data_IF_389717255715
#
_entry.id   IF_389717255715
#
_cell.length_a   1.000
_cell.length_b   1.000
_cell.length_c   1.000
_cell.angle_alpha   90.00
_cell.angle_beta   90.00
_cell.angle_gamma   90.00
#
_symmetry.space_group_name_H-M   'P 1'
#
loop_
_entity.id
_entity.type
_entity.pdbx_description
1 polymer ?
#
# COMPACT_ATOMS: atom_id res chain seq x y z
N UNK A 1 -8.47 -17.69 -18.74
CA UNK A 1 -9.42 -17.11 -18.08
C UNK A 1 -8.40 -16.32 -16.64
N UNK A 2 -8.24 -15.13 -16.67
CA UNK A 2 -7.58 -14.93 -15.60
C UNK A 2 -8.30 -14.53 -14.38
N UNK A 3 -8.23 -15.28 -13.12
CA UNK A 3 -8.96 -15.60 -12.46
C UNK A 3 -8.48 -14.02 -11.39
N UNK A 4 -9.37 -13.11 -11.11
CA UNK A 4 -9.13 -12.30 -10.56
C UNK A 4 -9.21 -12.29 -9.02
N UNK A 5 -7.86 -12.46 -7.91
CA UNK A 5 -8.09 -12.46 -6.88
C UNK A 5 -8.62 -11.09 -5.86
N UNK A 6 -8.65 -10.10 -6.26
CA UNK A 6 -9.42 -9.13 -6.01
C UNK A 6 -10.66 -8.68 -6.78
N UNK A 7 -11.61 -7.83 -5.89
CA UNK A 7 -12.68 -7.49 -6.30
C UNK A 7 -12.45 -6.38 -6.64
N UNK A 8 -11.85 -4.83 -6.57
CA UNK A 8 -10.64 -4.04 -6.94
C UNK A 8 -10.38 -4.42 -8.02
N UNK A 9 -10.69 -3.30 -8.82
CA UNK A 9 -9.90 -3.45 -10.56
C UNK A 9 -8.95 -2.82 -10.44
N UNK A 10 -7.64 -3.88 -10.59
CA UNK A 10 -6.44 -3.49 -10.70
C UNK A 10 -5.68 -3.25 -12.21
N UNK A 11 -6.81 -3.46 -13.11
CA UNK A 11 -6.00 -3.33 -14.62
C UNK A 11 -5.20 -2.26 -14.87
N UNK A 12 -5.62 -0.44 -14.30
CA UNK A 12 -4.99 0.57 -14.79
C UNK A 12 -3.66 0.14 -14.24
N UNK A 13 -3.90 0.37 -12.51
CA UNK A 13 -3.02 0.48 -11.96
C UNK A 13 -1.59 -0.73 -12.12
N UNK A 14 -1.87 -1.89 -12.74
CA UNK A 14 -0.85 -2.73 -12.90
C UNK A 14 -0.31 -2.61 -14.45
N UNK A 15 -1.38 -1.73 -14.77
CA UNK A 15 -0.66 -1.07 -16.87
C UNK A 15 0.48 0.15 -16.36
N UNK A 16 -0.04 0.48 -15.33
CA UNK A 16 0.91 1.48 -15.59
C UNK A 16 1.80 1.73 -14.73
N UNK A 17 1.72 0.16 -13.11
CA UNK A 17 2.68 -0.31 -12.26
C UNK A 17 3.03 -1.60 -12.67
N UNK A 18 3.71 -1.75 -13.77
CA UNK A 18 3.87 -3.80 -13.61
C UNK A 18 4.42 -4.48 -12.16
N UNK A 19 4.77 -3.76 -11.95
CA UNK A 19 5.48 -4.24 -10.42
C UNK A 19 4.63 -4.23 -9.14
N UNK A 20 3.82 -3.15 -9.33
CA UNK A 20 2.68 -3.54 -8.06
C UNK A 20 1.68 -5.17 -8.55
N UNK A 21 1.86 -5.82 -9.40
CA UNK A 21 1.50 -6.85 -9.68
C UNK A 21 1.77 -8.55 -8.93
N UNK A 22 2.87 -7.91 -7.87
CA UNK A 22 3.35 -8.63 -6.68
C UNK A 22 1.98 -8.85 -5.40
N UNK A 23 1.07 -8.06 -5.91
CA UNK A 23 -0.10 -7.89 -4.67
C UNK A 23 -0.28 -9.12 -5.01
N UNK A 24 -0.99 -9.34 -5.95
CA UNK A 24 -1.75 -10.64 -6.64
C UNK A 24 -0.99 -11.81 -5.18
N UNK A 25 0.05 -12.16 -5.82
CA UNK A 25 0.96 -13.05 -5.77
C UNK A 25 0.90 -13.09 -3.39
N UNK A 26 0.97 -11.84 -3.27
CA UNK A 26 0.58 -11.94 -1.48
C UNK A 26 -0.84 -11.57 -1.09
N UNK A 27 -1.63 -11.75 -1.45
CA UNK A 27 -3.13 -11.50 -1.48
C UNK A 27 -3.44 -12.50 -0.19
N UNK A 28 -4.04 -11.87 1.12
CA UNK A 28 -4.58 -12.61 2.13
C UNK A 28 -3.50 -13.10 2.73
N UNK A 29 -2.44 -12.34 2.45
CA UNK A 29 -1.24 -12.32 4.19
C UNK A 29 -1.11 -10.97 4.40
N UNK A 30 -0.34 -11.16 5.74
CA UNK A 30 0.13 -9.71 6.37
C UNK A 30 1.16 -9.08 5.54
N UNK A 31 1.68 -9.30 4.58
CA UNK A 31 3.43 -8.84 4.10
C UNK A 31 2.02 -7.75 2.79
N UNK A 32 1.14 -8.72 2.39
CA UNK A 32 0.40 -7.81 1.49
C UNK A 32 -0.40 -6.70 2.03
N UNK A 33 -0.87 -6.88 3.22
CA UNK A 33 -1.66 -5.53 3.73
C UNK A 33 -0.70 -4.28 4.10
N UNK A 34 0.58 -4.88 4.50
CA UNK A 34 1.43 -3.93 5.07
C UNK A 34 2.58 -3.36 3.84
N UNK A 35 2.15 -4.23 2.58
CA UNK A 35 3.23 -3.60 0.95
C UNK A 35 2.16 -2.46 0.79
N UNK A 36 0.95 -2.63 0.68
CA UNK A 36 -0.35 -2.15 0.32
C UNK A 36 -0.55 -0.67 1.00
N UNK A 37 -0.31 -0.47 2.40
CA UNK A 37 -0.24 0.23 3.35
C UNK A 37 0.85 0.85 3.32
N UNK A 38 2.45 0.41 3.27
CA UNK A 38 3.63 1.48 2.40
C UNK A 38 3.18 2.20 1.14
N UNK A 39 2.83 1.70 -0.10
CA UNK A 39 2.49 2.20 -0.75
C UNK A 39 2.11 3.52 -0.60
N UNK A 40 0.65 3.70 0.43
CA UNK A 40 -0.03 4.97 0.66
C UNK A 40 0.99 5.92 1.47
N UNK A 41 1.58 5.45 1.91
CA UNK A 41 2.63 6.47 3.25
C UNK A 41 3.99 6.83 2.81
N UNK A 42 4.51 5.58 1.45
CA UNK A 42 5.80 6.28 0.90
C UNK A 42 5.95 7.23 0.18
N UNK A 43 5.98 8.82 1.76
CA UNK A 43 6.10 9.78 0.56
C UNK A 43 7.98 10.61 0.12
N UNK A 44 8.51 8.88 0.99
CA UNK A 44 9.76 9.40 1.78
C UNK A 44 11.05 10.42 0.61
N UNK A 45 10.88 11.66 1.08
CA UNK A 45 12.29 12.18 0.63
C UNK A 45 11.39 13.51 0.29
N UNK A 46 10.10 13.73 0.01
CA UNK A 46 9.12 15.35 -0.68
C UNK A 46 9.39 15.46 -2.21
N UNK A 47 10.50 14.03 -2.93
CA UNK A 47 10.80 14.93 -3.95
C UNK A 47 9.96 13.68 -4.99
N UNK A 48 8.94 12.46 -4.69
CA UNK A 48 8.07 11.88 -5.17
C UNK A 48 6.46 12.47 -4.88
N UNK A 49 6.01 12.71 -6.03
CA UNK A 49 4.70 13.27 -6.40
C UNK A 49 4.34 12.08 -6.32
N UNK A 50 3.91 11.87 -5.41
CA UNK A 50 3.01 10.10 -4.96
C UNK A 50 1.92 9.67 -6.00
N UNK A 51 1.00 9.07 -5.59
CA UNK A 51 0.30 8.31 -7.05
C UNK A 51 -0.73 9.51 -7.82
N UNK A 52 -0.78 9.21 -9.24
CA UNK A 52 -1.86 10.03 -9.41
C UNK A 52 -3.39 9.63 -8.62
N UNK A 53 -4.01 10.51 -8.33
CA UNK A 53 -5.33 10.30 -7.89
C UNK A 53 -6.33 9.31 -8.27
N UNK A 54 -6.74 8.58 -9.72
CA UNK A 54 -7.08 7.82 -9.76
C UNK A 54 -6.14 6.32 -9.34
N UNK A 55 -4.87 6.61 -9.38
CA UNK A 55 -4.22 5.11 -8.65
C UNK A 55 -4.39 5.31 -7.35
N UNK A 56 -4.16 6.25 -6.56
CA UNK A 56 -3.96 6.18 -5.21
C UNK A 56 -5.61 6.41 -4.43
N UNK A 57 -6.39 6.29 -5.07
CA UNK A 57 -8.26 5.63 -5.02
C UNK A 57 -8.22 4.11 -5.33
N UNK A 58 -7.45 3.40 -6.37
CA UNK A 58 -7.37 2.09 -6.37
C UNK A 58 -6.49 1.37 -5.10
N UNK A 59 -5.21 1.93 -4.88
CA UNK A 59 -4.75 1.15 -3.95
C UNK A 59 -5.42 1.31 -2.16
N UNK A 60 -6.23 2.48 -1.80
CA UNK A 60 -7.14 2.29 -1.35
C UNK A 60 -7.73 1.64 -0.94
N UNK A 61 -8.90 1.56 -2.20
CA UNK A 61 -9.99 0.28 -2.27
C UNK A 61 -9.35 -1.04 -2.34
N UNK A 62 -7.81 -1.52 -2.38
CA UNK A 62 -7.04 -2.63 -2.21
C UNK A 62 -7.12 -2.77 -1.11
N UNK A 63 -6.68 -1.46 -0.09
CA UNK A 63 -6.23 -1.81 1.42
C UNK A 63 -7.65 -2.23 2.06
N UNK A 64 -8.96 -1.56 2.18
CA UNK A 64 -10.03 -1.53 2.85
C UNK A 64 -10.71 -2.96 2.12
N UNK A 65 -10.72 -3.68 1.08
CA UNK A 65 -11.30 -4.75 0.59
C UNK A 65 -10.33 -5.56 1.49
N UNK A 66 -8.94 -5.11 1.32
CA UNK A 66 -7.96 -6.33 2.36
C UNK A 66 -8.37 -6.44 3.65
N UNK A 67 -8.52 -5.38 4.61
CA UNK A 67 -8.89 -5.13 5.44
C UNK A 67 -10.47 -5.91 5.86
N UNK A 68 -11.58 -5.67 5.06
CA UNK A 68 -12.54 -6.48 5.30
C UNK A 68 -12.50 -7.65 4.90
N UNK A 69 -11.56 -8.49 4.38
CA UNK A 69 -11.54 -9.79 3.59
C UNK A 69 -10.38 -11.15 4.69
N UNK A 70 -9.74 -10.14 5.42
CA UNK A 70 -8.58 -10.67 6.33
C UNK A 70 -8.30 -9.53 7.81
N UNK A 71 -9.60 -9.53 8.62
CA UNK A 71 -9.71 -8.49 9.07
C UNK A 71 -7.96 -8.97 10.73
N UNK A 72 -8.10 -10.44 10.27
CA UNK A 72 -6.81 -10.71 11.21
C UNK A 72 -5.65 -9.71 11.21
N UNK A 73 -5.17 -9.35 10.02
CA UNK A 73 -3.96 -8.72 9.54
C UNK A 73 -3.61 -6.91 9.65
N UNK A 74 -5.36 -6.75 10.39
CA UNK A 74 -5.56 -4.98 10.53
C UNK A 74 -4.16 -4.32 11.63
N UNK A 75 -4.25 -5.08 12.68
CA UNK A 75 -3.61 -4.51 14.15
C UNK A 75 -1.89 -5.12 13.73
N UNK A 76 -1.75 -6.02 12.80
CA UNK A 76 -0.29 -6.64 12.14
C UNK A 76 0.68 -5.29 12.15
N UNK A 77 -0.06 -4.20 12.32
CA UNK A 77 1.27 -3.25 11.55
C UNK A 77 1.60 -2.54 13.08
N UNK A 78 0.77 -2.57 14.03
CA UNK A 78 1.45 -2.19 15.27
C UNK A 78 2.52 -2.32 15.66
N UNK A 79 3.16 -3.25 15.43
CA UNK A 79 5.02 -3.50 15.55
C UNK A 79 5.67 -3.65 15.05
N UNK A 80 5.93 -2.22 14.08
CA UNK A 80 6.94 -1.94 13.25
C UNK A 80 7.35 -0.31 14.11
N UNK A 81 7.98 -0.56 14.88
CA UNK A 81 8.76 0.69 15.60
C UNK A 81 8.64 2.07 14.95
N UNK A 82 8.32 2.83 15.75
CA UNK A 82 8.20 4.14 16.17
C UNK A 82 9.44 4.78 15.25
N UNK A 83 10.41 4.37 14.42
CA UNK A 83 11.51 5.23 13.66
C UNK A 83 11.03 5.41 12.58
N UNK A 84 9.16 6.09 12.44
CA UNK A 84 9.18 6.58 10.87
C UNK A 84 8.62 7.93 11.07
N UNK A 85 8.99 8.90 12.44
CA UNK A 85 8.11 10.17 12.88
C UNK A 85 9.25 10.82 13.17
N UNK A 86 10.72 10.63 13.07
CA UNK A 86 11.81 11.58 13.47
C UNK A 86 12.95 11.85 12.61
N UNK A 87 12.25 12.85 11.31
CA UNK A 87 12.62 13.43 10.10
C UNK A 87 12.68 14.73 10.39
N UNK A 88 11.25 15.11 11.24
CA UNK A 88 11.07 16.87 11.03
C UNK A 88 11.36 17.81 12.05
N UNK A 89 12.72 17.43 12.87
CA UNK A 89 13.24 18.06 14.04
C UNK A 89 14.76 17.57 13.97
N UNK A 90 15.39 18.31 12.40
CA UNK A 90 17.04 18.47 12.91
C UNK A 90 17.31 19.77 11.45
N UNK A 91 16.83 21.10 11.57
CA UNK A 91 17.97 22.11 10.59
C UNK A 91 17.50 23.18 11.28
N UNK A 92 18.73 23.81 12.75
CA UNK A 92 19.77 24.17 12.49
C UNK A 92 19.47 25.38 11.39
N UNK A 93 19.14 26.18 11.81
CA UNK A 93 19.73 27.21 11.69
C UNK A 93 19.26 28.67 12.59
#
# INVERSE_FOLDING_TARGET
>A
MTTRVTETSTEKLYERFPHLRKIDGMWGTAECRKFIFLLMTDTRGGARQGFPPEHAGTIMSLLMEHDRRFPQFENDVGHHDTRWGDLSRRGIR
#
